data_IF_289128260688
#
_entry.id   IF_289128260688
#
_cell.length_a   1.000
_cell.length_b   1.000
_cell.length_c   1.000
_cell.angle_alpha   90.00
_cell.angle_beta   90.00
_cell.angle_gamma   90.00
#
_symmetry.space_group_name_H-M   'P 1'
#
loop_
_entity.id
_entity.type
_entity.pdbx_description
1 polymer ?
#
# COMPACT_ATOMS: atom_id res chain seq x y z
N UNK A 1 17.12 37.77 39.83
CA UNK A 1 16.15 37.38 39.06
C UNK A 1 16.62 37.31 38.31
N UNK A 2 17.52 36.25 37.38
CA UNK A 2 18.06 35.40 36.16
C UNK A 2 16.74 35.58 35.35
N UNK A 3 16.69 35.90 33.66
CA UNK A 3 15.58 35.67 33.21
C UNK A 3 15.68 34.43 32.28
N UNK A 4 15.61 33.29 32.86
CA UNK A 4 15.29 31.45 32.46
C UNK A 4 14.63 32.20 30.45
N UNK A 5 15.35 32.61 29.80
CA UNK A 5 15.04 32.46 28.08
C UNK A 5 15.48 30.89 28.06
N UNK A 6 15.06 30.39 27.54
CA UNK A 6 15.39 29.06 26.63
C UNK A 6 16.69 29.69 25.52
N UNK A 7 17.36 28.97 25.68
CA UNK A 7 18.98 28.63 24.38
C UNK A 7 17.99 29.01 23.04
N UNK A 8 18.75 30.28 23.08
CA UNK A 8 18.50 30.73 21.48
C UNK A 8 18.50 29.66 20.09
N UNK A 9 17.84 28.60 20.00
CA UNK A 9 17.04 28.16 19.04
C UNK A 9 17.25 29.59 18.00
N UNK A 10 18.48 29.44 17.02
CA UNK A 10 18.42 30.56 16.20
C UNK A 10 16.97 30.43 15.51
N UNK A 11 16.31 31.33 15.39
CA UNK A 11 15.03 31.44 14.28
C UNK A 11 15.57 31.54 13.16
N UNK A 12 15.95 30.14 12.33
CA UNK A 12 15.94 30.54 11.18
C UNK A 12 15.27 31.36 10.69
N UNK A 13 15.97 31.80 9.89
CA UNK A 13 14.76 32.91 8.89
C UNK A 13 14.16 32.38 7.95
N UNK A 14 13.03 31.68 8.07
CA UNK A 14 11.94 30.82 6.79
C UNK A 14 11.82 31.54 5.56
N UNK A 15 12.34 31.31 4.50
CA UNK A 15 11.70 31.74 3.11
C UNK A 15 10.68 31.32 3.26
N UNK A 16 10.45 32.00 1.81
CA UNK A 16 8.97 31.84 0.95
C UNK A 16 9.31 30.30 0.50
N UNK A 17 10.59 30.01 -0.47
CA UNK A 17 11.15 28.99 -0.71
C UNK A 17 11.06 27.36 0.33
N UNK A 18 11.36 27.85 1.18
CA UNK A 18 11.39 26.86 2.66
C UNK A 18 9.94 26.42 2.68
N UNK A 19 9.19 27.50 3.17
CA UNK A 19 7.48 27.41 3.58
C UNK A 19 6.86 26.41 2.23
N UNK A 20 7.26 27.15 0.85
CA UNK A 20 6.61 26.23 -0.48
C UNK A 20 7.02 24.51 0.02
N UNK A 21 8.22 24.02 -0.07
CA UNK A 21 8.83 23.18 -0.01
C UNK A 21 8.46 22.44 1.59
N UNK A 22 8.24 22.53 2.45
CA UNK A 22 7.31 22.37 3.69
C UNK A 22 5.92 21.73 3.44
N UNK A 23 4.84 22.30 2.71
CA UNK A 23 3.76 22.48 2.21
C UNK A 23 3.87 21.42 0.79
N UNK A 24 4.86 21.00 0.20
CA UNK A 24 5.14 20.46 -0.51
C UNK A 24 5.44 19.15 -0.16
N UNK A 25 6.17 18.99 1.05
CA UNK A 25 6.64 17.68 2.11
C UNK A 25 5.25 17.40 2.45
N UNK A 26 4.20 17.82 3.19
CA UNK A 26 3.22 17.55 3.77
C UNK A 26 2.53 16.70 2.77
N UNK A 27 2.15 17.50 1.59
CA UNK A 27 0.98 16.79 0.49
C UNK A 27 1.55 15.86 -0.14
N UNK A 28 2.92 15.48 -0.50
CA UNK A 28 3.64 14.33 -0.21
C UNK A 28 3.70 12.99 0.20
N UNK A 29 3.96 13.55 1.54
CA UNK A 29 3.72 12.41 2.54
C UNK A 29 1.82 11.98 2.84
N UNK A 30 1.24 12.64 2.75
CA UNK A 30 -0.30 12.27 2.62
C UNK A 30 -0.22 11.25 1.90
N UNK A 31 -0.29 11.56 0.48
CA UNK A 31 0.05 11.08 -0.53
C UNK A 31 1.09 9.44 -0.44
N UNK A 32 1.91 9.36 -0.07
CA UNK A 32 3.26 8.63 0.40
C UNK A 32 2.51 7.58 1.46
N UNK A 33 1.56 7.62 2.44
CA UNK A 33 0.51 6.54 3.44
C UNK A 33 -0.38 6.27 2.67
N UNK A 34 -0.85 6.96 2.36
CA UNK A 34 -2.55 6.51 1.51
C UNK A 34 -1.96 5.29 0.35
N UNK A 35 -0.60 5.86 -0.79
CA UNK A 35 -0.08 4.96 -0.81
C UNK A 35 0.46 3.71 -0.82
N UNK A 36 1.22 3.81 0.77
CA UNK A 36 1.67 2.39 1.35
C UNK A 36 0.75 1.59 1.87
N UNK A 37 -0.88 2.47 2.76
CA UNK A 37 -1.95 1.45 2.89
C UNK A 37 -2.23 1.03 1.87
N UNK A 38 -2.56 2.07 0.29
CA UNK A 38 -2.99 0.73 -0.83
C UNK A 38 -2.55 -0.42 -1.28
N UNK A 39 -0.60 -0.16 -1.12
CA UNK A 39 -0.33 -1.63 -1.16
C UNK A 39 -0.45 -2.67 -0.48
N UNK A 40 -0.73 -2.32 0.92
CA UNK A 40 -0.78 -3.64 1.88
C UNK A 40 -2.19 -3.83 1.18
N UNK A 41 -3.15 -3.38 1.24
CA UNK A 41 -4.72 -3.76 0.81
C UNK A 41 -4.52 -4.58 -0.25
N UNK A 42 -3.67 -4.18 -0.89
CA UNK A 42 -3.54 -4.88 -2.53
C UNK A 42 -2.90 -6.06 -2.02
N UNK A 43 -1.57 -6.55 -1.40
CA UNK A 43 -0.93 -7.27 -0.82
C UNK A 43 -2.05 -8.62 0.15
N UNK A 44 -2.97 -8.15 0.98
CA UNK A 44 -3.91 -8.67 1.63
C UNK A 44 -5.17 -9.20 0.58
N UNK A 45 -5.17 -8.71 -0.30
CA UNK A 45 -6.37 -9.11 -1.52
C UNK A 45 -5.34 -10.57 -2.32
N UNK A 46 -3.86 -10.20 -2.57
CA UNK A 46 -3.36 -11.04 -3.34
C UNK A 46 -3.43 -12.77 -2.12
N UNK A 47 -3.07 -12.42 -0.84
CA UNK A 47 -3.02 -13.71 -0.25
C UNK A 47 -4.58 -14.16 -0.34
N UNK A 48 -5.48 -13.13 -0.45
CA UNK A 48 -7.01 -13.94 -0.29
C UNK A 48 -7.17 -14.58 -1.24
N UNK A 49 -6.85 -14.41 -2.57
CA UNK A 49 -6.88 -15.05 -3.46
C UNK A 49 -6.15 -16.10 -3.81
N UNK A 50 -4.72 -15.96 -3.48
CA UNK A 50 -4.00 -17.52 -3.11
C UNK A 50 -4.33 -18.15 -2.69
N UNK A 51 -5.08 -17.86 -1.03
CA UNK A 51 -5.65 -19.27 -0.26
C UNK A 51 -7.10 -19.56 -0.60
N UNK A 52 -7.69 -18.77 -1.90
CA UNK A 52 -8.58 -18.96 -2.28
C UNK A 52 -8.83 -20.37 -3.54
N UNK A 53 -7.07 -20.11 -4.01
CA UNK A 53 -7.03 -21.43 -5.05
C UNK A 53 -6.57 -22.41 -4.56
N UNK A 54 -5.88 -22.36 -3.47
CA UNK A 54 -5.25 -23.64 -2.39
C UNK A 54 -6.59 -24.08 -2.26
N UNK A 55 -7.57 -23.35 -1.61
CA UNK A 55 -8.88 -24.51 -1.03
C UNK A 55 -9.55 -25.06 -2.00
N UNK A 56 -9.45 -24.35 -3.51
CA UNK A 56 -10.36 -24.64 -4.80
C UNK A 56 -9.36 -26.07 -5.12
N UNK A 57 -7.96 -26.07 -4.84
CA UNK A 57 -7.75 -27.36 -5.52
C UNK A 57 -7.85 -28.61 -4.54
N UNK A 58 -7.95 -28.11 -3.28
CA UNK A 58 -8.29 -29.19 -2.31
C UNK A 58 -9.44 -29.92 -2.14
N UNK A 59 -10.58 -28.85 -3.03
CA UNK A 59 -11.93 -29.44 -3.46
C UNK A 59 -11.82 -29.78 -4.68
N UNK A 60 -11.57 -29.40 -5.45
CA UNK A 60 -11.16 -30.86 -6.37
C UNK A 60 -10.48 -31.74 -6.50
N UNK A 61 -9.66 -32.63 -5.59
CA UNK A 61 -9.11 -33.65 -5.16
C UNK A 61 -10.03 -34.06 -4.41
N UNK A 62 -10.96 -33.56 -3.46
CA UNK A 62 -12.12 -34.31 -2.53
C UNK A 62 -13.70 -34.48 -3.67
N UNK A 63 -13.10 -33.91 -4.42
CA UNK A 63 -14.71 -34.33 -5.04
C UNK A 63 -14.08 -35.14 -6.27
N UNK A 64 -12.79 -35.27 -7.37
CA UNK A 64 -12.71 -36.76 -7.65
C UNK A 64 -12.72 -37.70 -7.01
N UNK A 65 -12.52 -38.35 -5.84
CA UNK A 65 -12.98 -39.23 -4.89
C UNK A 65 -14.81 -39.74 -4.48
N UNK A 66 -15.32 -38.71 -5.09
CA UNK A 66 -16.86 -38.94 -5.13
C UNK A 66 -17.07 -39.19 -6.37
N UNK A 67 -17.04 -40.02 -7.07
CA UNK A 67 -17.40 -40.57 -8.38
C UNK A 67 -19.19 -40.91 -8.25
N UNK A 68 -19.76 -40.04 -8.26
CA UNK A 68 -21.98 -40.06 -9.10
C UNK A 68 -22.02 -38.61 -9.09
N UNK A 69 -22.25 -38.18 -10.49
CA UNK A 69 -23.41 -37.03 -10.80
C UNK A 69 -23.33 -35.94 -10.19
N UNK A 70 -23.02 -35.10 -11.05
CA UNK A 70 -23.38 -33.36 -10.65
C UNK A 70 -22.14 -32.48 -10.64
N UNK A 71 -20.82 -32.83 -9.87
CA UNK A 71 -19.95 -32.33 -9.35
C UNK A 71 -19.40 -30.63 -9.98
N UNK A 72 -20.26 -29.48 -9.64
CA UNK A 72 -20.05 -28.51 -10.13
C UNK A 72 -19.79 -27.23 -8.82
N UNK A 73 -18.24 -26.46 -8.89
CA UNK A 73 -18.41 -25.99 -7.71
C UNK A 73 -19.11 -24.34 -7.81
N UNK A 74 -19.77 -24.09 -6.88
CA UNK A 74 -21.11 -23.08 -6.92
C UNK A 74 -19.93 -21.84 -6.21
N UNK A 75 -19.62 -20.69 -7.32
CA UNK A 75 -18.82 -19.63 -6.94
C UNK A 75 -20.24 -18.72 -6.89
N UNK A 76 -20.08 -17.95 -5.67
CA UNK A 76 -20.62 -16.67 -4.92
C UNK A 76 -20.20 -15.31 -5.66
N UNK A 77 -21.21 -14.46 -6.01
CA UNK A 77 -20.92 -13.49 -6.24
C UNK A 77 -21.85 -12.52 -5.41
N UNK A 78 -21.51 -11.34 -4.75
CA UNK A 78 -22.59 -11.18 -3.78
C UNK A 78 -23.46 -12.03 -3.23
N UNK A 79 -24.76 -12.11 -3.87
CA UNK A 79 -26.08 -12.85 -3.52
C UNK A 79 -26.48 -13.52 -4.43
N UNK A 80 -25.54 -14.01 -5.12
CA UNK A 80 -25.83 -14.76 -6.72
C UNK A 80 -24.67 -16.27 -6.46
N UNK A 81 -25.50 -17.60 -6.85
CA UNK A 81 -24.23 -18.38 -6.54
C UNK A 81 -24.38 -19.15 -8.76
N UNK A 82 -23.08 -19.15 -8.79
CA UNK A 82 -22.85 -19.55 -10.08
C UNK A 82 -22.15 -21.23 -9.96
N UNK A 83 -22.71 -22.21 -10.78
CA UNK A 83 -21.68 -23.01 -10.70
C UNK A 83 -21.11 -23.03 -11.96
N UNK A 84 -19.64 -23.21 -12.39
CA UNK A 84 -18.61 -23.40 -12.66
C UNK A 84 -17.73 -24.75 -12.22
N UNK A 85 -16.97 -24.61 -13.32
CA UNK A 85 -15.71 -26.00 -13.16
C UNK A 85 -14.80 -25.76 -12.72
N UNK A 86 -14.00 -25.94 -11.69
CA UNK A 86 -12.99 -26.04 -10.99
C UNK A 86 -11.61 -25.19 -11.72
N UNK A 87 -11.61 -25.68 -12.82
CA UNK A 87 -10.60 -24.77 -14.07
C UNK A 87 -10.95 -23.44 -14.49
N UNK A 88 -12.65 -23.09 -14.60
CA UNK A 88 -12.77 -21.79 -14.92
C UNK A 88 -12.51 -20.76 -13.52
N UNK A 89 -13.09 -21.17 -12.53
CA UNK A 89 -12.77 -20.47 -11.16
C UNK A 89 -11.56 -20.14 -11.07
N UNK A 90 -10.56 -21.29 -11.44
CA UNK A 90 -9.16 -21.33 -11.34
C UNK A 90 -8.41 -20.20 -11.78
N UNK A 91 -8.87 -20.10 -13.57
CA UNK A 91 -8.56 -18.70 -14.56
C UNK A 91 -9.21 -17.61 -14.10
N UNK A 92 -10.28 -17.55 -13.27
CA UNK A 92 -10.64 -16.17 -12.92
C UNK A 92 -9.62 -15.44 -11.74
N UNK A 93 -9.44 -16.19 -11.07
CA UNK A 93 -8.49 -16.53 -9.53
C UNK A 93 -6.89 -15.86 -10.20
N UNK A 94 -6.68 -16.48 -11.21
CA UNK A 94 -5.18 -15.76 -11.69
C UNK A 94 -5.40 -14.73 -12.62
N UNK A 95 -6.30 -14.52 -13.64
CA UNK A 95 -6.22 -13.37 -13.74
C UNK A 95 -6.10 -11.90 -12.81
N UNK A 96 -7.61 -11.97 -12.07
CA UNK A 96 -7.59 -10.93 -11.03
C UNK A 96 -5.92 -11.22 -10.09
N UNK A 97 -5.76 -12.11 -10.14
CA UNK A 97 -4.30 -12.13 -9.28
C UNK A 97 -3.01 -11.10 -9.55
N UNK A 98 -2.93 -11.50 -11.90
CA UNK A 98 -2.26 -10.94 -12.58
C UNK A 98 -2.70 -9.16 -12.38
N UNK A 99 -4.21 -9.12 -12.21
CA UNK A 99 -4.43 -7.19 -12.59
C UNK A 99 -3.52 -6.81 -11.04
N UNK A 100 -3.92 -7.60 -10.32
CA UNK A 100 -3.37 -6.84 -8.94
C UNK A 100 -2.13 -6.70 -8.49
N UNK A 101 -1.12 -7.76 -8.86
CA UNK A 101 -0.07 -7.98 -8.93
C UNK A 101 0.49 -6.32 -9.67
N UNK A 102 0.51 -6.91 -11.57
CA UNK A 102 0.48 -5.45 -12.22
C UNK A 102 -0.05 -4.24 -11.47
N UNK A 103 -1.03 -3.75 -11.10
CA UNK A 103 -1.19 -2.30 -9.62
C UNK A 103 -0.37 -2.42 -8.61
N UNK A 104 0.10 -2.97 -8.19
CA UNK A 104 1.23 -3.35 -7.08
C UNK A 104 2.37 -3.16 -7.71
N UNK A 105 3.03 -3.16 -8.64
CA UNK A 105 4.00 -2.97 -9.23
C UNK A 105 4.12 -1.18 -9.60
N UNK A 106 2.75 -0.56 -9.80
CA UNK A 106 2.31 0.49 -10.52
C UNK A 106 2.48 1.94 -9.40
N UNK A 107 1.64 1.16 -8.01
CA UNK A 107 1.60 1.50 -6.41
C UNK A 107 3.00 1.73 -5.86
N UNK A 108 4.02 0.38 -6.09
CA UNK A 108 5.36 0.68 -5.54
C UNK A 108 6.16 1.35 -6.52
N UNK A 109 5.74 1.71 -7.93
CA UNK A 109 6.71 2.43 -8.72
C UNK A 109 6.15 3.94 -8.05
N UNK A 110 4.85 4.76 -7.62
CA UNK A 110 4.61 5.66 -7.53
C UNK A 110 5.01 5.92 -6.09
N UNK A 111 5.40 5.27 -5.03
CA UNK A 111 5.95 5.26 -3.60
C UNK A 111 7.40 5.42 -4.22
N UNK A 112 8.02 4.88 -5.03
CA UNK A 112 9.70 4.93 -4.74
C UNK A 112 9.90 6.63 -5.55
N UNK A 113 9.02 6.96 -6.64
CA UNK A 113 9.02 8.28 -7.01
C UNK A 113 8.78 9.12 -5.90
N UNK A 114 7.92 9.29 -4.93
CA UNK A 114 7.66 10.57 -3.91
C UNK A 114 8.52 10.22 -2.61
N UNK A 115 9.10 8.66 -2.31
CA UNK A 115 10.28 8.72 -1.70
C UNK A 115 11.58 9.84 -1.76
N UNK A 116 12.26 9.69 -3.55
CA UNK A 116 12.95 10.36 -4.06
C UNK A 116 12.95 11.91 -3.61
N UNK A 117 11.52 12.42 -3.82
CA UNK A 117 11.18 13.86 -3.61
C UNK A 117 10.85 14.17 -2.54
N UNK A 118 10.58 13.20 -1.38
CA UNK A 118 10.11 13.53 0.36
C UNK A 118 11.69 13.33 0.41
N UNK A 119 12.62 12.48 0.44
CA UNK A 119 14.43 12.57 0.82
C UNK A 119 15.07 13.87 0.27
N UNK A 120 14.77 14.15 -1.19
CA UNK A 120 15.14 15.46 -1.56
C UNK A 120 14.87 17.26 -0.94
N UNK A 121 13.98 16.94 -0.47
CA UNK A 121 12.90 18.16 0.36
C UNK A 121 13.61 18.06 1.30
N UNK A 122 13.88 16.53 2.35
CA UNK A 122 14.30 16.59 3.75
C UNK A 122 16.14 16.98 3.78
N UNK A 123 16.74 16.30 2.74
CA UNK A 123 18.33 16.94 2.70
C UNK A 123 18.22 18.60 2.69
N UNK A 124 17.26 18.92 1.89
CA UNK A 124 17.33 20.70 1.97
C UNK A 124 16.91 20.80 2.82
N UNK A 125 16.13 20.94 3.88
CA UNK A 125 15.76 21.46 4.87
C UNK A 125 16.13 21.28 6.64
N UNK A 126 16.25 19.81 6.55
CA UNK A 126 17.39 19.34 8.09
C UNK A 126 18.08 20.28 8.30
N UNK A 127 19.51 20.60 7.43
CA UNK A 127 20.44 21.46 7.76
C UNK A 127 20.13 23.09 8.31
N UNK A 128 18.80 23.68 7.53
CA UNK A 128 18.35 24.37 8.23
C UNK A 128 17.91 24.46 9.34
N UNK A 129 16.82 23.65 9.36
CA UNK A 129 15.61 23.65 10.71
C UNK A 129 16.05 22.81 11.68
N UNK A 130 16.52 21.58 11.54
CA UNK A 130 17.08 20.55 12.60
C UNK A 130 16.17 19.49 13.13
N UNK A 131 15.97 19.91 14.01
CA UNK A 131 14.75 19.62 15.03
C UNK A 131 13.37 20.61 15.03
N UNK A 132 14.06 21.71 14.34
CA UNK A 132 12.79 22.58 14.44
C UNK A 132 11.45 22.51 14.12
N UNK A 133 11.69 21.35 12.76
CA UNK A 133 10.34 21.03 11.78
C UNK A 133 10.70 19.18 11.43
N UNK A 134 9.01 18.80 11.83
CA UNK A 134 9.55 17.62 11.29
C UNK A 134 8.95 16.99 10.23
N UNK A 135 10.18 16.25 9.66
CA UNK A 135 10.02 15.74 8.08
C UNK A 135 10.54 14.21 8.23
N UNK A 136 10.75 13.51 9.34
CA UNK A 136 10.54 12.14 9.33
C UNK A 136 9.03 11.78 8.35
N UNK A 137 9.02 11.22 7.61
CA UNK A 137 8.21 9.57 6.59
C UNK A 137 8.59 8.23 6.99
N UNK A 138 9.66 8.24 7.50
CA UNK A 138 10.06 7.10 7.54
C UNK A 138 9.76 6.24 8.96
N UNK A 139 9.50 7.05 10.02
CA UNK A 139 9.19 6.56 11.70
C UNK A 139 7.61 6.19 11.15
N UNK A 140 7.10 4.85 11.08
CA UNK A 140 5.95 4.19 11.61
C UNK A 140 5.22 4.77 12.45
N UNK A 141 4.20 5.76 12.32
CA UNK A 141 3.44 5.52 13.76
C UNK A 141 2.61 4.60 14.00
#
# INVERSE_FOLDING_TARGET
MQPLLPSKQKAAEVTREDQEMICAFARLYMTYSDLKERAKEIEEQIDTLSTASLKLLELDDEVEEAEDEMGGTSLAIGSSFFTLTPTRIDKLLDKQRETLETEQEGVKKRIGNITLVLDRIRKTLEPKFGEAINLDYTREQ
#
